data_IF_323563717716
#
_entry.id   IF_323563717716
#
_cell.length_a   1.000
_cell.length_b   1.000
_cell.length_c   1.000
_cell.angle_alpha   90.00
_cell.angle_beta   90.00
_cell.angle_gamma   90.00
#
_symmetry.space_group_name_H-M   'P 1'
#
loop_
_entity.id
_entity.type
_entity.pdbx_description
1 polymer ?
#
# COMPACT_ATOMS: atom_id res chain seq x y z
N UNK A 1 10.26 -11.24 10.03
CA UNK A 1 10.38 -9.81 9.85
C UNK A 1 11.28 -9.45 9.83
N UNK A 2 12.51 -9.72 10.37
CA UNK A 2 14.16 -9.16 10.00
C UNK A 2 13.84 -8.76 8.48
N UNK A 3 13.70 -9.72 7.73
CA UNK A 3 14.24 -10.02 6.20
C UNK A 3 13.16 -8.75 5.69
N UNK A 4 12.29 -8.28 6.05
CA UNK A 4 11.61 -7.23 5.73
C UNK A 4 11.63 -6.08 5.95
N UNK A 5 12.43 -5.96 7.20
CA UNK A 5 13.22 -4.59 7.43
C UNK A 5 14.70 -4.27 6.95
N UNK A 6 14.93 -5.38 6.36
CA UNK A 6 15.99 -5.43 5.74
C UNK A 6 16.02 -4.93 4.47
N UNK A 7 14.53 -5.91 3.84
CA UNK A 7 14.43 -5.01 2.45
C UNK A 7 14.28 -3.55 2.07
N UNK A 8 13.17 -3.23 3.42
CA UNK A 8 13.41 -1.93 3.29
C UNK A 8 14.22 -0.87 3.33
N UNK A 9 15.14 -1.11 4.37
CA UNK A 9 16.41 -0.61 4.22
C UNK A 9 17.01 -0.63 2.91
N UNK A 10 17.17 -1.32 2.16
CA UNK A 10 17.88 -2.31 1.11
C UNK A 10 17.13 -0.89 -0.26
N UNK A 11 15.90 -0.55 -0.10
CA UNK A 11 15.23 0.12 -1.08
C UNK A 11 15.22 1.53 -0.88
N UNK A 12 16.21 2.07 -0.06
CA UNK A 12 16.48 3.32 0.52
C UNK A 12 16.64 4.02 -0.59
N UNK A 13 16.07 5.46 -0.68
CA UNK A 13 15.57 6.19 -1.59
C UNK A 13 14.53 5.94 -2.52
N UNK A 14 14.05 4.84 -2.31
CA UNK A 14 12.67 4.90 -3.27
C UNK A 14 11.80 5.50 -2.94
N UNK A 15 10.73 6.16 -3.83
CA UNK A 15 9.59 7.12 -3.07
C UNK A 15 8.95 5.88 -2.22
N UNK A 16 8.93 6.87 -0.98
CA UNK A 16 7.91 6.68 0.43
C UNK A 16 6.61 5.62 -0.50
N UNK A 17 5.75 5.82 -0.96
CA UNK A 17 4.43 4.98 -1.60
C UNK A 17 4.97 3.56 -2.64
N UNK A 18 6.15 3.71 -3.19
CA UNK A 18 6.73 2.67 -3.67
C UNK A 18 6.99 1.59 -2.75
N UNK A 19 8.00 2.16 -1.79
CA UNK A 19 8.38 0.90 -0.61
C UNK A 19 6.86 0.90 0.42
N UNK A 20 5.81 1.51 0.64
CA UNK A 20 4.74 1.14 1.27
C UNK A 20 4.28 0.06 0.36
N UNK A 21 4.02 0.45 -0.73
CA UNK A 21 3.02 -0.77 -1.57
C UNK A 21 3.65 -2.14 -1.56
N UNK A 22 4.84 -2.33 -1.72
CA UNK A 22 6.08 -3.55 -1.55
C UNK A 22 6.03 -3.79 -0.90
N UNK A 23 6.17 -3.17 0.33
CA UNK A 23 6.25 -3.71 1.83
C UNK A 23 4.88 -4.46 2.25
N UNK A 24 3.77 -3.86 1.62
CA UNK A 24 2.10 -4.50 1.50
C UNK A 24 2.23 -5.79 0.95
N UNK A 25 2.27 -5.64 -0.13
CA UNK A 25 2.26 -6.87 -1.08
C UNK A 25 3.08 -8.21 -0.49
N UNK A 26 4.77 -7.88 -0.26
CA UNK A 26 5.29 -8.47 0.71
C UNK A 26 4.86 -9.50 1.79
N UNK A 27 4.01 -8.70 2.71
CA UNK A 27 3.59 -9.06 3.83
C UNK A 27 2.38 -9.42 3.78
N UNK A 28 1.61 -9.91 2.83
CA UNK A 28 0.43 -10.24 2.03
C UNK A 28 0.68 -11.63 1.42
N UNK A 29 1.88 -11.49 1.06
CA UNK A 29 2.61 -12.68 0.39
C UNK A 29 3.42 -14.01 1.63
N UNK A 30 3.48 -13.16 2.28
CA UNK A 30 4.78 -14.32 3.76
C UNK A 30 3.49 -14.95 4.53
N UNK A 31 2.37 -14.39 4.45
CA UNK A 31 1.13 -14.92 5.51
C UNK A 31 -0.04 -14.60 4.63
N UNK A 32 -0.54 -15.83 3.77
CA UNK A 32 -1.47 -15.54 2.75
C UNK A 32 -3.01 -15.86 3.30
N UNK A 33 -2.77 -16.35 4.93
CA UNK A 33 -4.21 -16.78 5.35
C UNK A 33 -4.25 -15.54 5.92
N UNK A 34 -5.71 -15.91 6.11
CA UNK A 34 -6.93 -15.97 7.44
C UNK A 34 -7.34 -14.44 7.24
N UNK A 35 -8.64 -14.22 7.66
CA UNK A 35 -9.06 -12.91 7.72
C UNK A 35 -8.35 -11.97 8.88
N UNK A 36 -8.17 -10.56 8.51
CA UNK A 36 -7.88 -10.07 9.55
C UNK A 36 -6.03 -9.88 8.72
N UNK A 37 -5.44 -10.35 7.55
CA UNK A 37 -4.40 -10.45 7.41
C UNK A 37 -4.06 -9.24 6.30
N UNK A 38 -5.38 -8.89 5.50
CA UNK A 38 -4.85 -7.70 4.62
C UNK A 38 -5.26 -6.32 5.13
N UNK A 39 -6.20 -6.40 6.78
CA UNK A 39 -6.30 -5.52 7.17
C UNK A 39 -4.75 -5.23 8.13
N UNK A 40 -3.93 -6.35 8.58
CA UNK A 40 -2.67 -5.76 9.20
C UNK A 40 -1.61 -5.43 8.30
N UNK A 41 -1.71 -5.93 6.90
CA UNK A 41 -0.71 -5.45 5.81
C UNK A 41 -1.15 -3.95 5.87
N UNK A 42 -2.44 -3.73 5.56
CA UNK A 42 -2.79 -2.41 5.26
C UNK A 42 -2.36 -1.50 6.37
N UNK A 43 -2.72 -1.84 7.52
CA UNK A 43 -2.50 -1.09 8.66
C UNK A 43 -0.89 -0.71 8.85
N UNK A 44 0.01 -1.87 8.62
CA UNK A 44 1.62 -1.80 8.43
C UNK A 44 1.87 -0.38 7.35
N UNK A 45 1.18 -0.82 6.49
CA UNK A 45 1.48 0.07 5.40
C UNK A 45 1.51 1.14 5.43
N UNK A 46 0.06 1.88 6.20
CA UNK A 46 -0.16 3.01 6.32
C UNK A 46 0.55 3.57 7.50
N UNK A 47 1.37 2.98 8.45
CA UNK A 47 1.84 3.33 9.22
C UNK A 47 3.72 4.32 8.79
N UNK A 48 4.10 3.00 7.57
CA UNK A 48 4.86 3.71 6.76
C UNK A 48 5.10 4.66 6.10
N UNK A 49 3.85 5.04 5.78
CA UNK A 49 3.34 6.44 5.12
C UNK A 49 2.90 7.38 5.55
N UNK A 50 2.42 7.46 7.10
CA UNK A 50 2.76 8.22 7.89
C UNK A 50 3.83 8.48 8.46
N UNK A 51 4.91 8.28 8.67
CA UNK A 51 5.99 8.13 9.12
C UNK A 51 6.58 9.00 7.92
N UNK A 52 6.87 8.69 7.12
CA UNK A 52 7.15 9.33 5.57
C UNK A 52 6.08 10.80 4.95
N UNK A 53 5.63 11.55 6.35
CA UNK A 53 4.48 11.84 5.96
C UNK A 53 3.69 11.99 4.83
N UNK A 54 3.14 11.07 3.99
CA UNK A 54 2.33 10.82 3.03
C UNK A 54 0.92 10.38 3.78
N UNK A 55 -0.26 10.48 2.78
CA UNK A 55 -1.27 10.44 3.21
C UNK A 55 -1.52 9.34 2.87
N UNK A 56 -2.64 8.21 3.66
CA UNK A 56 -2.94 7.20 4.34
C UNK A 56 -3.52 6.77 2.50
N UNK A 57 -3.56 5.26 1.88
CA UNK A 57 -3.43 4.73 0.95
C UNK A 57 -4.66 4.01 1.35
N UNK A 58 -5.98 4.03 1.36
CA UNK A 58 -7.47 3.90 1.65
C UNK A 58 -7.81 3.25 0.14
N UNK A 59 -8.04 1.94 0.31
CA UNK A 59 -8.13 0.83 -0.96
C UNK A 59 -9.74 1.40 -0.84
N UNK A 60 -10.69 1.42 -1.48
CA UNK A 60 -12.37 1.26 -1.84
C UNK A 60 -12.58 -0.04 -1.65
N UNK A 61 -13.40 -0.04 -0.55
CA UNK A 61 -14.92 -1.25 -0.74
C UNK A 61 -15.21 -1.79 -2.02
N UNK A 62 -15.41 -1.19 -2.72
CA UNK A 62 -16.19 -1.71 -4.21
C UNK A 62 -15.83 -2.99 -4.93
N UNK A 63 -16.21 -3.64 -5.52
CA UNK A 63 -16.04 -4.71 -6.34
C UNK A 63 -15.37 -4.74 -7.25
N UNK A 64 -14.91 -3.98 -8.26
CA UNK A 64 -14.07 -3.44 -8.86
C UNK A 64 -12.88 -2.62 -8.03
N UNK A 65 -12.96 -2.40 -7.45
CA UNK A 65 -11.79 -2.06 -6.90
C UNK A 65 -10.97 -2.98 -6.28
N UNK A 66 -11.69 -3.95 -5.07
CA UNK A 66 -10.84 -5.36 -4.57
C UNK A 66 -10.62 -5.83 -6.15
N UNK A 67 -11.17 -6.16 -7.04
CA UNK A 67 -11.02 -7.35 -8.24
C UNK A 67 -9.39 -6.44 -8.43
N UNK A 68 -9.19 -5.44 -8.84
CA UNK A 68 -7.79 -4.62 -9.04
C UNK A 68 -6.54 -5.22 -7.71
N UNK A 69 -6.89 -5.07 -7.14
CA UNK A 69 -6.66 -5.44 -5.71
C UNK A 69 -5.48 -6.60 -5.73
N UNK A 70 -6.95 -7.59 -5.64
CA UNK A 70 -6.50 -8.84 -5.62
C UNK A 70 -5.56 -9.38 -6.92
N UNK A 71 -6.05 -8.47 -8.08
CA UNK A 71 -5.15 -9.17 -9.56
C UNK A 71 -3.40 -8.46 -9.33
N UNK A 72 -3.61 -7.10 -8.50
CA UNK A 72 -2.27 -6.44 -8.44
C UNK A 72 -1.61 -7.42 -7.32
N UNK A 73 -1.73 -8.03 -6.26
CA UNK A 73 -1.75 -9.36 -4.94
C UNK A 73 -0.75 -10.11 -6.32
N UNK A 74 -1.99 -10.74 -6.60
CA UNK A 74 -1.18 -11.83 -7.77
C UNK A 74 -0.57 -11.78 -8.73
N UNK A 75 -0.33 -10.47 -9.32
CA UNK A 75 0.69 -10.12 -10.51
C UNK A 75 1.69 -9.70 -9.60
N UNK A 76 1.73 -9.41 -8.22
CA UNK A 76 3.33 -9.17 -7.61
C UNK A 76 3.81 -10.48 -7.08
N UNK A 77 2.98 -11.87 -7.01
CA UNK A 77 3.70 -13.03 -6.72
C UNK A 77 4.14 -13.58 -8.05
N UNK A 78 4.22 -12.97 -9.02
CA UNK A 78 4.46 -12.90 -10.39
C UNK A 78 5.82 -12.18 -10.82
N UNK A 79 5.63 -11.58 -9.72
CA UNK A 79 7.52 -10.57 -9.89
C UNK A 79 6.81 -9.48 -10.60
N UNK A 80 5.14 -9.14 -11.35
CA UNK A 80 4.95 -7.90 -11.65
C UNK A 80 4.55 -6.95 -10.37
N UNK A 81 5.44 -5.93 -10.44
CA UNK A 81 5.49 -4.94 -9.18
C UNK A 81 4.71 -3.85 -9.30
N UNK A 82 4.68 -3.06 -10.64
CA UNK A 82 4.06 -1.95 -10.64
C UNK A 82 2.33 -2.16 -10.56
N UNK A 83 1.88 -2.74 -10.79
CA UNK A 83 0.47 -3.01 -10.46
C UNK A 83 0.06 -2.27 -9.11
N UNK A 84 0.57 -3.11 -7.78
CA UNK A 84 0.12 -3.22 -6.94
C UNK A 84 0.89 -1.55 -6.22
N UNK A 85 1.85 -0.93 -6.94
CA UNK A 85 2.64 0.40 -6.96
C UNK A 85 1.33 1.32 -7.48
N UNK A 86 1.15 1.16 -8.30
CA UNK A 86 -0.18 1.88 -9.21
C UNK A 86 -1.08 2.14 -8.45
N UNK A 87 -1.70 1.48 -7.39
CA UNK A 87 -2.79 0.99 -6.70
C UNK A 87 -2.67 2.01 -5.83
N UNK A 88 -1.40 1.93 -4.68
CA UNK A 88 -1.18 2.69 -3.82
C UNK A 88 -0.56 3.65 -4.54
N UNK A 89 -0.26 4.20 -4.74
CA UNK A 89 -0.16 5.83 -5.74
C UNK A 89 -1.85 6.47 -5.72
N UNK A 90 -2.77 5.91 -6.39
CA UNK A 90 -3.80 6.39 -6.95
C UNK A 90 -5.01 6.32 -5.06
N UNK A 91 -4.58 5.55 -4.24
CA UNK A 91 -5.00 5.39 -2.96
C UNK A 91 -4.80 6.49 -2.19
N UNK A 92 -3.42 7.03 -1.98
CA UNK A 92 -2.94 7.76 -1.25
C UNK A 92 -3.19 9.73 -2.22
N UNK A 93 -3.27 9.18 -3.77
CA UNK A 93 -3.59 10.84 -3.78
C UNK A 93 -5.15 10.99 -3.65
N UNK A 94 -5.71 9.98 -3.78
CA UNK A 94 -7.31 10.13 -3.36
C UNK A 94 -7.44 10.35 -2.28
N UNK A 95 -6.80 10.14 -1.26
CA UNK A 95 -7.07 10.64 0.09
C UNK A 95 -6.40 11.67 0.37
N UNK A 96 -5.24 12.36 -0.62
CA UNK A 96 -4.80 13.93 -0.28
C UNK A 96 -6.34 14.62 -0.57
N UNK A 97 -6.85 14.08 -2.05
CA UNK A 97 -8.02 15.16 -2.41
C UNK A 97 -8.51 15.08 -1.13
N UNK A 98 -9.35 14.28 -0.94
CA UNK A 98 -10.23 14.14 -0.35
C UNK A 98 -9.70 15.15 1.15
N UNK A 99 -8.89 15.13 1.86
CA UNK A 99 -8.59 16.11 2.99
C UNK A 99 -8.34 17.21 2.52
N UNK A 100 -7.61 17.73 1.40
CA UNK A 100 -7.64 19.19 1.10
C UNK A 100 -8.84 19.46 0.18
N UNK A 101 -9.80 18.92 0.12
CA UNK A 101 -11.39 19.37 0.08
C UNK A 101 -11.60 19.96 1.49
N UNK A 102 -11.51 18.97 2.71
CA UNK A 102 -12.16 19.43 4.02
C UNK A 102 -11.41 20.33 4.58
N UNK A 103 -10.10 21.17 4.26
CA UNK A 103 -9.42 21.79 4.76
C UNK A 103 -9.07 23.09 4.11
N UNK A 104 -9.33 23.15 2.98
CA UNK A 104 -8.82 24.06 2.12
C UNK A 104 -9.80 25.50 2.63
N UNK A 105 -8.96 26.62 2.57
CA UNK A 105 -9.96 27.48 2.32
C UNK A 105 -11.32 28.08 1.98
N UNK A 106 -12.16 28.50 1.82
CA UNK A 106 -13.56 28.84 0.73
C UNK A 106 -12.54 29.93 0.54
#
# INVERSE_FOLDING_TARGET
MAELFADLVAVNGEHPVRRAALFHARLVSIHPFADGNGRTARLASNLLLLRDRYPFAIIQPTPEARALYFKALHEFNEEEREPIVAIFAEACEGTADFVLQRIAPQ
#
